data_IF_139233329617
#
_entry.id   IF_139233329617
#
_cell.length_a   1.000
_cell.length_b   1.000
_cell.length_c   1.000
_cell.angle_alpha   90.00
_cell.angle_beta   90.00
_cell.angle_gamma   90.00
#
_symmetry.space_group_name_H-M   'P 1'
#
loop_
_entity.id
_entity.type
_entity.pdbx_description
1 polymer ?
#
# COMPACT_ATOMS: atom_id res chain seq x y z
N UNK A 1 -23.15 47.14 46.65
CA UNK A 1 -22.23 46.53 45.52
C UNK A 1 -22.30 45.05 45.53
N UNK A 2 -23.42 43.88 44.55
CA UNK A 2 -23.99 42.91 44.02
C UNK A 2 -22.82 42.53 44.07
N UNK A 3 -22.66 40.85 44.77
CA UNK A 3 -21.59 40.21 44.75
C UNK A 3 -21.48 39.37 43.32
N UNK A 4 -20.43 38.83 43.26
CA UNK A 4 -20.36 37.89 41.38
C UNK A 4 -20.08 36.66 42.13
N UNK A 5 -20.53 35.70 42.16
CA UNK A 5 -20.41 34.12 42.15
C UNK A 5 -19.04 33.92 41.74
N UNK A 6 -17.92 32.74 42.67
CA UNK A 6 -16.75 31.87 42.29
C UNK A 6 -17.28 31.01 41.37
N UNK A 7 -16.30 31.06 40.12
CA UNK A 7 -16.24 29.93 39.14
C UNK A 7 -15.41 28.48 39.67
N UNK A 8 -15.89 27.35 39.04
CA UNK A 8 -15.32 26.16 40.04
C UNK A 8 -14.02 25.87 39.11
N UNK A 9 -13.42 25.14 39.75
CA UNK A 9 -11.80 25.01 39.00
C UNK A 9 -11.70 23.93 37.77
N UNK A 10 -10.90 24.01 36.96
CA UNK A 10 -10.89 23.05 36.32
C UNK A 10 -10.67 21.94 36.21
N UNK A 11 -11.05 20.06 36.09
CA UNK A 11 -11.04 19.08 35.97
C UNK A 11 -9.60 18.85 35.73
N UNK A 12 -8.84 17.82 36.84
CA UNK A 12 -7.88 17.34 36.71
C UNK A 12 -7.67 16.10 35.70
N UNK A 13 -6.50 16.13 34.15
CA UNK A 13 -7.04 14.83 33.57
C UNK A 13 -5.64 13.83 34.17
N UNK A 14 -6.04 12.70 34.69
CA UNK A 14 -5.08 11.72 34.77
C UNK A 14 -4.86 11.43 33.33
N UNK A 15 -3.48 10.67 33.14
CA UNK A 15 -3.04 9.99 32.24
C UNK A 15 -3.73 8.12 32.21
N UNK A 16 -4.09 7.97 30.90
CA UNK A 16 -4.05 6.79 30.57
C UNK A 16 -3.59 5.64 30.70
N UNK A 17 -3.87 4.11 31.57
CA UNK A 17 -2.97 3.48 31.40
C UNK A 17 -2.79 2.35 30.78
N UNK A 18 -1.47 1.75 30.23
CA UNK A 18 -1.36 0.56 29.79
C UNK A 18 -1.90 -0.17 29.71
N UNK A 19 -2.55 -1.53 29.08
CA UNK A 19 -2.78 -2.90 29.46
C UNK A 19 -1.74 -3.51 28.51
N UNK A 20 -1.11 -3.98 29.66
CA UNK A 20 -0.37 -5.46 29.29
C UNK A 20 -0.95 -6.66 29.26
N UNK A 21 -0.56 -7.61 27.61
CA UNK A 21 -0.68 -9.28 27.94
C UNK A 21 0.50 -9.42 26.63
N UNK A 22 1.25 -10.12 26.98
CA UNK A 22 1.46 -11.38 26.61
C UNK A 22 1.23 -12.45 25.28
N UNK A 23 2.73 -12.75 24.92
CA UNK A 23 3.41 -13.51 23.78
C UNK A 23 2.48 -14.95 24.38
N UNK A 24 3.13 -16.00 24.04
CA UNK A 24 4.13 -16.17 22.49
C UNK A 24 2.88 -17.36 21.46
N UNK A 25 3.23 -17.48 20.82
CA UNK A 25 3.83 -19.15 19.50
C UNK A 25 3.99 -18.76 17.76
N UNK A 26 4.49 -19.13 17.85
CA UNK A 26 5.03 -19.19 16.04
C UNK A 26 5.85 -20.22 15.66
N UNK A 27 5.47 -21.51 16.16
CA UNK A 27 6.69 -22.50 15.78
C UNK A 27 6.08 -22.86 13.88
N UNK A 28 7.18 -22.64 13.07
CA UNK A 28 7.44 -23.65 11.43
C UNK A 28 7.25 -23.47 10.64
N UNK A 29 7.48 -23.10 9.76
CA UNK A 29 7.61 -24.21 8.63
C UNK A 29 8.64 -23.15 7.49
N UNK A 30 9.63 -24.14 7.08
CA UNK A 30 10.64 -23.35 5.94
C UNK A 30 10.12 -24.33 4.69
N UNK A 31 10.70 -24.26 2.93
CA UNK A 31 10.44 -24.39 2.45
C UNK A 31 11.58 -24.88 2.30
N UNK A 32 11.80 -26.26 2.39
CA UNK A 32 13.61 -27.30 1.85
C UNK A 32 13.18 -26.82 0.14
N UNK A 33 14.37 -26.66 0.14
CA UNK A 33 14.94 -26.42 -1.20
C UNK A 33 15.70 -28.00 -1.97
N UNK A 34 14.42 -28.34 -2.33
CA UNK A 34 15.79 -30.15 -3.24
C UNK A 34 16.51 -29.50 -4.37
N UNK A 35 17.49 -29.69 -4.89
CA UNK A 35 18.06 -29.61 -6.18
C UNK A 35 18.23 -31.34 -6.58
N UNK A 36 17.86 -31.63 -8.41
CA UNK A 36 18.06 -32.81 -8.78
C UNK A 36 19.17 -32.54 -9.84
N UNK A 37 20.59 -32.60 -9.99
CA UNK A 37 21.48 -33.32 -9.78
C UNK A 37 20.91 -34.39 -11.25
N UNK A 38 21.28 -34.12 -12.60
CA UNK A 38 21.85 -34.86 -13.55
C UNK A 38 22.94 -35.78 -13.28
N UNK A 39 23.70 -37.00 -14.01
CA UNK A 39 24.80 -36.89 -14.08
C UNK A 39 24.90 -37.69 -15.17
N UNK A 40 25.86 -37.51 -15.75
CA UNK A 40 26.87 -38.07 -16.74
C UNK A 40 26.90 -39.34 -17.35
N UNK A 41 26.92 -39.15 -18.50
CA UNK A 41 28.55 -39.87 -19.67
C UNK A 41 29.53 -41.03 -19.30
N UNK A 42 29.47 -42.28 -19.35
CA UNK A 42 30.66 -42.51 -20.48
C UNK A 42 30.73 -44.01 -20.31
N UNK A 43 30.64 -44.64 -21.73
CA UNK A 43 31.52 -45.16 -22.34
C UNK A 43 31.99 -46.32 -22.52
N UNK A 44 31.66 -47.37 -23.24
CA UNK A 44 33.03 -48.27 -23.88
C UNK A 44 32.35 -49.85 -24.16
N UNK A 45 32.58 -50.16 -25.47
CA UNK A 45 32.85 -51.27 -26.08
C UNK A 45 33.34 -53.37 -25.57
N UNK A 46 33.57 -53.83 -26.20
CA UNK A 46 33.00 -54.79 -27.81
C UNK A 46 32.30 -56.17 -27.64
N UNK A 47 31.99 -56.76 -28.50
CA UNK A 47 32.24 -57.94 -29.61
C UNK A 47 32.49 -59.04 -28.65
N UNK A 48 31.61 -59.98 -29.19
CA UNK A 48 32.20 -61.70 -29.20
C UNK A 48 31.10 -62.30 -28.61
N UNK A 49 31.28 -63.85 -29.20
CA UNK A 49 32.34 -65.04 -30.18
C UNK A 49 30.94 -65.87 -30.49
N UNK A 50 30.77 -66.20 -31.65
CA UNK A 50 30.89 -67.69 -31.91
C UNK A 50 29.89 -68.89 -31.40
N UNK A 51 29.12 -70.00 -32.06
CA UNK A 51 29.45 -70.67 -33.53
C UNK A 51 28.64 -71.63 -34.08
N UNK A 52 29.49 -71.76 -35.21
CA UNK A 52 28.89 -72.07 -36.58
C UNK A 52 28.96 -73.61 -36.39
N UNK A 53 28.40 -74.49 -36.63
CA UNK A 53 28.28 -75.99 -36.84
C UNK A 53 27.29 -76.62 -37.94
N UNK A 54 27.69 -76.79 -38.93
CA UNK A 54 27.38 -77.54 -40.58
C UNK A 54 26.39 -78.68 -40.15
N UNK A 55 25.05 -78.57 -41.59
CA UNK A 55 24.60 -79.51 -41.99
C UNK A 55 25.05 -80.39 -42.57
N UNK A 56 24.32 -81.94 -43.02
CA UNK A 56 24.76 -82.55 -43.67
C UNK A 56 23.14 -83.14 -44.35
N UNK A 57 23.69 -82.68 -45.79
CA UNK A 57 22.91 -82.95 -46.60
C UNK A 57 21.71 -83.94 -46.79
N UNK A 58 20.39 -84.32 -47.32
CA UNK A 58 20.35 -85.43 -48.21
C UNK A 58 18.85 -84.91 -48.97
N UNK A 59 19.78 -84.71 -50.71
CA UNK A 59 18.71 -84.44 -51.63
C UNK A 59 17.39 -85.34 -52.31
N UNK A 60 16.35 -85.12 -52.61
CA UNK A 60 15.71 -85.40 -53.26
C UNK A 60 14.83 -84.30 -54.26
N UNK A 61 15.11 -84.74 -55.48
CA UNK A 61 14.42 -84.04 -56.58
C UNK A 61 13.15 -84.35 -57.11
N UNK A 62 12.09 -83.10 -57.82
CA UNK A 62 10.94 -82.90 -58.25
C UNK A 62 9.96 -82.15 -58.30
N UNK A 63 10.70 -81.62 -58.85
CA UNK A 63 9.35 -80.32 -60.34
C UNK A 63 8.26 -79.63 -59.30
N UNK A 64 7.82 -78.33 -59.74
CA UNK A 64 7.28 -77.75 -60.10
C UNK A 64 6.20 -77.29 -59.49
N UNK A 65 6.20 -75.84 -58.62
CA UNK A 65 4.83 -75.19 -58.93
C UNK A 65 5.56 -73.46 -58.22
N UNK A 66 5.80 -72.31 -59.06
CA UNK A 66 5.20 -71.12 -59.04
C UNK A 66 6.19 -69.70 -58.01
N UNK A 67 6.64 -68.51 -58.35
CA UNK A 67 6.91 -67.63 -57.75
C UNK A 67 5.85 -67.19 -56.60
N UNK A 68 5.84 -66.74 -55.42
CA UNK A 68 5.13 -66.38 -54.33
C UNK A 68 6.02 -64.87 -54.34
N UNK A 69 5.60 -63.78 -54.46
CA UNK A 69 6.16 -62.07 -54.74
C UNK A 69 5.93 -61.66 -52.84
N UNK A 70 6.85 -62.04 -52.33
CA UNK A 70 7.22 -61.19 -50.59
C UNK A 70 7.50 -59.78 -51.01
N UNK A 71 5.78 -59.43 -50.16
CA UNK A 71 5.80 -57.85 -49.42
C UNK A 71 6.55 -57.62 -48.28
N UNK A 72 7.23 -56.93 -48.22
CA UNK A 72 8.23 -55.86 -47.30
C UNK A 72 7.04 -55.64 -46.48
N UNK A 73 6.65 -55.73 -45.32
CA UNK A 73 6.02 -55.07 -44.57
C UNK A 73 6.31 -54.00 -43.41
N UNK A 74 6.46 -52.85 -43.92
CA UNK A 74 6.65 -51.79 -42.88
C UNK A 74 6.04 -52.31 -41.48
N UNK A 75 6.96 -51.94 -40.29
CA UNK A 75 6.39 -52.42 -39.20
C UNK A 75 5.74 -50.86 -38.48
N UNK A 76 4.79 -51.09 -38.47
CA UNK A 76 4.05 -50.12 -37.64
C UNK A 76 4.47 -49.89 -36.54
N UNK A 77 4.66 -48.37 -35.55
CA UNK A 77 4.96 -48.65 -34.28
C UNK A 77 3.50 -48.96 -33.07
N UNK A 78 4.01 -49.97 -33.01
CA UNK A 78 2.89 -50.67 -31.41
C UNK A 78 2.86 -49.65 -30.64
N UNK A 79 1.09 -49.37 -30.91
CA UNK A 79 0.73 -48.62 -30.35
C UNK A 79 0.45 -48.92 -28.66
N UNK A 80 1.51 -47.68 -27.77
CA UNK A 80 1.81 -48.30 -26.32
C UNK A 80 -0.04 -48.13 -25.78
N UNK A 81 -0.48 -48.45 -24.83
CA UNK A 81 -2.25 -48.91 -24.58
C UNK A 81 -1.40 -48.04 -23.19
N UNK A 82 -1.34 -46.94 -23.35
CA UNK A 82 -1.83 -45.22 -22.47
C UNK A 82 -2.71 -45.42 -21.67
N UNK A 83 -2.28 -46.59 -20.33
CA UNK A 83 -3.70 -46.56 -19.34
C UNK A 83 -4.92 -45.22 -18.92
N UNK A 84 -5.96 -45.58 -18.95
CA UNK A 84 -7.14 -44.32 -18.71
C UNK A 84 -7.14 -43.88 -17.74
N UNK A 85 -6.46 -44.27 -16.77
CA UNK A 85 -6.26 -43.66 -15.42
C UNK A 85 -4.70 -42.10 -15.74
N UNK A 86 -4.30 -42.78 -16.57
CA UNK A 86 -3.01 -41.21 -16.82
C UNK A 86 -3.90 -39.96 -17.86
N UNK A 87 -4.80 -40.28 -18.42
CA UNK A 87 -5.50 -39.58 -19.08
C UNK A 87 -6.84 -38.65 -18.05
N UNK A 88 -6.98 -39.20 -17.05
CA UNK A 88 -7.80 -38.99 -16.24
C UNK A 88 -7.41 -37.98 -15.15
N UNK A 89 -5.97 -38.38 -14.63
CA UNK A 89 -4.89 -37.82 -13.45
C UNK A 89 -4.51 -36.39 -14.34
N UNK A 90 -3.75 -36.55 -15.83
CA UNK A 90 -3.77 -35.49 -16.68
C UNK A 90 -5.13 -34.50 -16.99
N UNK A 91 -6.32 -34.80 -17.25
CA UNK A 91 -7.54 -34.02 -17.58
C UNK A 91 -7.76 -33.61 -16.09
N UNK A 92 -7.54 -33.76 -14.65
CA UNK A 92 -7.89 -33.44 -13.67
C UNK A 92 -6.66 -32.00 -13.12
N UNK A 93 -5.33 -32.26 -13.71
CA UNK A 93 -4.21 -31.29 -13.13
C UNK A 93 -4.33 -29.79 -14.20
N UNK A 94 -5.11 -30.70 -15.61
CA UNK A 94 -5.06 -29.75 -16.35
C UNK A 94 -6.17 -28.55 -16.05
N UNK A 95 -7.15 -29.74 -15.57
CA UNK A 95 -8.19 -28.30 -15.01
C UNK A 95 -7.98 -27.82 -13.52
N UNK A 96 -7.15 -28.49 -12.57
CA UNK A 96 -6.41 -27.78 -11.16
C UNK A 96 -5.93 -26.23 -11.53
N UNK A 97 -5.20 -26.81 -12.66
CA UNK A 97 -4.16 -25.46 -13.32
C UNK A 97 -5.20 -24.49 -13.77
N UNK A 98 -5.86 -24.73 -14.29
CA UNK A 98 -7.08 -23.66 -15.13
C UNK A 98 -7.15 -22.96 -13.78
N UNK A 99 -8.10 -23.24 -12.85
CA UNK A 99 -8.47 -23.07 -11.37
C UNK A 99 -7.38 -22.10 -11.03
N UNK A 100 -6.10 -22.85 -10.87
CA UNK A 100 -5.30 -21.57 -10.06
C UNK A 100 -5.03 -20.43 -10.68
N UNK A 101 -4.89 -20.88 -11.82
CA UNK A 101 -4.32 -19.29 -12.85
C UNK A 101 -6.26 -18.26 -12.84
N UNK A 102 -6.88 -18.86 -12.60
CA UNK A 102 -7.98 -18.04 -12.98
C UNK A 102 -8.37 -17.55 -11.70
N UNK A 103 -7.94 -17.98 -10.56
CA UNK A 103 -7.90 -17.09 -9.02
C UNK A 103 -6.69 -16.62 -8.86
N UNK A 104 -5.74 -17.04 -9.40
CA UNK A 104 -4.48 -15.69 -9.50
C UNK A 104 -4.61 -14.50 -10.34
N UNK A 105 -5.56 -14.59 -11.40
CA UNK A 105 -6.15 -13.33 -12.10
C UNK A 105 -7.07 -12.50 -11.77
N UNK A 106 -7.88 -13.63 -11.16
CA UNK A 106 -9.00 -12.69 -10.30
C UNK A 106 -8.36 -11.66 -9.01
N UNK A 107 -7.52 -12.57 -7.88
CA UNK A 107 -7.24 -11.86 -7.32
C UNK A 107 -5.71 -10.57 -8.14
N UNK A 108 -5.23 -10.83 -8.94
CA UNK A 108 -4.23 -9.77 -9.47
C UNK A 108 -5.43 -8.71 -9.90
N UNK A 109 -6.65 -8.89 -10.27
CA UNK A 109 -7.23 -8.14 -11.01
C UNK A 109 -7.69 -7.15 -8.70
N UNK A 110 -8.61 -8.06 -8.66
CA UNK A 110 -8.56 -7.07 -7.50
C UNK A 110 -8.37 -6.41 -6.91
N UNK A 111 -6.96 -7.10 -6.36
CA UNK A 111 -5.98 -5.99 -5.65
C UNK A 111 -5.73 -4.96 -6.60
N UNK A 112 -5.71 -4.76 -8.14
CA UNK A 112 -5.34 -3.02 -8.52
C UNK A 112 -6.68 -2.82 -8.56
N UNK A 113 -7.58 -3.28 -8.66
CA UNK A 113 -8.92 -2.18 -8.68
C UNK A 113 -9.58 -1.60 -7.07
N UNK A 114 -9.09 -2.68 -6.13
CA UNK A 114 -9.18 -2.29 -4.88
C UNK A 114 -7.85 -1.22 -4.70
N UNK A 115 -6.59 -0.44 -4.90
CA UNK A 115 -5.71 0.07 -5.05
C UNK A 115 -6.21 1.47 -4.36
N UNK A 116 -6.41 1.59 -3.41
CA UNK A 116 -7.05 2.64 -2.46
C UNK A 116 -6.32 4.45 -2.86
N UNK A 117 -6.73 5.15 -3.63
CA UNK A 117 -6.37 6.30 -4.04
C UNK A 117 -6.29 7.25 -2.14
N UNK A 118 -5.15 7.83 -1.90
CA UNK A 118 -5.08 8.39 -0.83
C UNK A 118 -5.83 9.56 -1.04
N UNK A 119 -6.92 10.12 -0.08
CA UNK A 119 -7.26 11.36 0.15
C UNK A 119 -6.53 12.52 0.13
N UNK A 120 -7.32 13.77 -0.85
CA UNK A 120 -6.49 14.89 -0.82
C UNK A 120 -6.57 15.59 0.30
N UNK A 121 -5.72 16.43 0.72
CA UNK A 121 -5.44 17.42 1.76
C UNK A 121 -4.66 18.77 0.85
N UNK A 122 -5.50 19.48 0.94
CA UNK A 122 -5.16 21.36 -0.20
C UNK A 122 -5.85 21.92 0.79
N UNK A 123 -5.38 23.52 0.84
CA UNK A 123 -5.46 24.63 1.73
C UNK A 123 -5.68 25.33 0.55
N UNK A 124 -6.73 25.77 -0.12
CA UNK A 124 -7.00 26.38 -1.41
C UNK A 124 -7.38 27.86 -0.99
N UNK A 125 -7.35 28.41 0.39
CA UNK A 125 -7.11 29.68 0.82
C UNK A 125 -7.09 29.65 2.61
N UNK A 126 -6.24 30.95 2.76
CA UNK A 126 -5.61 31.26 4.26
C UNK A 126 -6.10 33.04 4.55
N UNK A 127 -5.68 32.91 5.27
CA UNK A 127 -6.04 34.24 6.05
C UNK A 127 -5.04 34.64 7.75
N UNK A 128 -4.37 35.43 7.41
CA UNK A 128 -3.88 35.96 8.34
C UNK A 128 -4.36 37.15 9.17
N UNK A 129 -5.18 37.07 10.29
CA UNK A 129 -5.87 38.24 10.79
C UNK A 129 -4.87 39.17 11.72
N UNK A 130 -3.73 38.51 12.29
CA UNK A 130 -3.23 39.26 13.44
C UNK A 130 -2.29 38.56 13.86
N UNK A 131 -0.90 39.48 14.50
CA UNK A 131 0.51 38.73 14.55
C UNK A 131 0.79 39.77 15.37
N UNK A 132 1.47 39.32 16.65
CA UNK A 132 2.06 40.63 18.09
C UNK A 132 2.58 40.10 18.84
N UNK A 133 3.64 40.50 19.30
CA UNK A 133 4.33 39.91 20.40
C UNK A 133 3.90 40.93 21.59
N UNK A 134 3.88 40.02 22.80
CA UNK A 134 3.76 40.62 23.68
C UNK A 134 5.00 41.01 24.96
N UNK A 135 5.58 39.23 24.31
CA UNK A 135 7.38 40.46 24.83
C UNK A 135 8.13 39.72 23.76
N UNK A 136 9.53 39.71 24.28
CA UNK A 136 10.56 39.39 23.06
C UNK A 136 10.46 37.79 22.65
N UNK A 137 9.91 36.86 23.38
CA UNK A 137 9.50 35.71 23.23
C UNK A 137 8.34 35.65 23.51
N UNK A 138 7.34 35.88 23.76
CA UNK A 138 5.73 35.73 23.44
C UNK A 138 5.49 36.34 22.31
N UNK A 139 4.69 35.29 21.51
CA UNK A 139 3.59 35.76 20.25
C UNK A 139 2.35 35.39 20.48
N UNK A 140 1.22 36.05 19.86
CA UNK A 140 0.22 35.85 19.54
C UNK A 140 -0.29 35.96 18.13
N UNK A 141 -0.74 35.10 17.89
CA UNK A 141 -1.45 35.42 16.08
C UNK A 141 -2.68 34.29 16.02
N UNK A 142 -3.61 34.95 15.24
CA UNK A 142 -4.86 34.33 14.47
C UNK A 142 -4.52 33.96 12.83
N UNK A 143 -4.85 32.69 12.63
CA UNK A 143 -4.96 32.33 11.50
C UNK A 143 -5.71 31.37 10.52
N UNK A 144 -6.73 31.74 9.97
CA UNK A 144 -8.32 31.39 9.08
C UNK A 144 -7.64 30.80 8.11
N UNK A 145 -8.04 29.74 8.05
CA UNK A 145 -8.07 29.08 6.57
C UNK A 145 -9.35 27.77 6.52
N UNK A 146 -9.44 27.46 5.10
CA UNK A 146 -10.29 26.81 4.28
C UNK A 146 -9.18 25.59 3.75
N UNK A 147 -9.40 24.38 4.10
CA UNK A 147 -9.14 23.05 4.03
C UNK A 147 -10.16 22.45 2.89
N UNK A 148 -9.12 21.81 1.62
CA UNK A 148 -10.03 21.28 0.93
C UNK A 148 -9.89 19.59 1.48
N UNK A 149 -10.71 18.77 2.08
CA UNK A 149 -10.85 17.31 1.89
C UNK A 149 -11.32 16.66 0.57
N UNK A 150 -10.49 16.30 -0.51
CA UNK A 150 -11.14 15.49 -1.63
C UNK A 150 -10.74 13.53 -1.45
N UNK A 151 -11.98 13.40 -1.16
CA UNK A 151 -11.92 11.85 -1.79
C UNK A 151 -11.79 11.56 -3.32
N UNK A 152 -10.67 11.10 -3.63
CA UNK A 152 -10.62 10.64 -5.18
C UNK A 152 -10.61 9.16 -5.46
N UNK A 153 -11.43 8.37 -4.17
CA UNK A 153 -12.10 6.89 -4.66
C UNK A 153 -13.32 7.08 -5.27
N UNK A 154 -13.44 6.61 -6.37
CA UNK A 154 -14.63 6.27 -6.91
C UNK A 154 -15.61 5.26 -6.54
N UNK A 155 -15.49 4.28 -5.70
CA UNK A 155 -15.99 3.24 -5.21
C UNK A 155 -16.05 2.82 -3.68
N UNK A 156 -14.59 3.74 -2.68
CA UNK A 156 -14.88 3.99 -1.80
C UNK A 156 -14.97 4.56 -0.53
N UNK A 157 -15.58 4.77 0.37
CA UNK A 157 -16.45 5.74 1.36
C UNK A 157 -15.34 5.98 2.77
N UNK A 158 -15.12 7.12 2.89
CA UNK A 158 -13.57 7.41 3.75
C UNK A 158 -14.13 8.05 4.66
N UNK A 159 -14.14 7.56 5.91
CA UNK A 159 -14.60 8.09 7.26
C UNK A 159 -13.18 9.10 8.12
N UNK A 160 -13.47 10.14 8.36
CA UNK A 160 -12.07 10.57 8.75
C UNK A 160 -13.13 10.52 10.68
N UNK A 161 -11.80 9.89 11.14
CA UNK A 161 -12.57 9.30 12.68
C UNK A 161 -11.53 10.11 13.24
N UNK A 162 -10.04 10.88 13.61
CA UNK A 162 -9.43 11.49 13.94
C UNK A 162 -8.88 12.83 13.08
N UNK A 163 -8.95 13.98 13.20
CA UNK A 163 -8.10 14.73 12.13
C UNK A 163 -7.64 16.23 13.39
N UNK A 164 -6.27 15.90 13.50
CA UNK A 164 -5.62 16.79 14.02
C UNK A 164 -4.49 18.01 13.48
N UNK A 165 -4.94 18.97 13.20
CA UNK A 165 -3.79 20.19 11.95
C UNK A 165 -3.07 20.79 13.02
N UNK A 166 -2.15 21.08 12.53
CA UNK A 166 -0.71 21.57 13.40
C UNK A 166 -0.53 22.67 12.96
N UNK A 167 -0.05 24.00 13.28
CA UNK A 167 0.73 25.15 12.50
C UNK A 167 1.93 24.90 12.72
N UNK A 168 3.19 24.89 12.29
CA UNK A 168 4.22 25.35 12.51
C UNK A 168 4.89 26.27 12.24
N UNK A 169 5.98 26.96 12.75
CA UNK A 169 7.07 28.14 12.10
C UNK A 169 8.72 27.52 12.68
N UNK A 170 9.35 27.48 12.36
CA UNK A 170 10.42 26.61 11.78
C UNK A 170 10.50 25.39 12.83
N UNK A 171 9.69 24.35 12.43
CA UNK A 171 9.63 23.10 13.28
C UNK A 171 8.80 23.39 14.65
N UNK A 172 8.99 24.54 15.25
CA UNK A 172 8.30 25.16 16.19
C UNK A 172 6.61 24.84 16.14
N UNK A 173 5.90 24.10 17.24
CA UNK A 173 4.52 24.18 16.95
C UNK A 173 3.86 25.50 17.55
N UNK A 174 3.38 26.04 16.69
CA UNK A 174 2.57 27.64 17.39
C UNK A 174 1.25 27.59 17.47
N UNK A 175 0.44 26.69 16.66
CA UNK A 175 -1.08 26.35 17.08
C UNK A 175 -1.63 25.31 16.31
N UNK A 176 -2.71 24.40 17.26
CA UNK A 176 -2.89 23.30 16.92
C UNK A 176 -4.68 23.39 17.28
N UNK A 177 -5.29 23.07 16.42
CA UNK A 177 -6.79 22.16 16.30
C UNK A 177 -7.37 21.39 15.89
N UNK A 178 -7.86 20.40 16.81
CA UNK A 178 -8.96 19.06 16.15
C UNK A 178 -9.93 19.44 15.69
N UNK A 179 -10.49 18.59 14.33
CA UNK A 179 -11.81 19.08 13.82
C UNK A 179 -12.48 17.97 14.01
N UNK A 180 -13.86 17.98 13.67
CA UNK A 180 -14.84 17.00 14.11
C UNK A 180 -14.58 15.87 13.35
N UNK A 181 -14.82 14.86 13.65
CA UNK A 181 -15.08 13.51 12.66
C UNK A 181 -16.09 13.74 11.60
N UNK A 182 -15.64 13.31 10.16
CA UNK A 182 -17.03 13.26 9.22
C UNK A 182 -17.12 11.82 8.05
N UNK A 183 -17.99 11.84 8.00
CA UNK A 183 -17.79 10.47 6.49
C UNK A 183 -17.80 11.04 5.14
N UNK A 184 -16.93 10.96 4.28
CA UNK A 184 -16.64 11.59 2.99
C UNK A 184 -16.89 10.66 2.02
N UNK A 185 -18.17 10.62 0.95
CA UNK A 185 -18.52 9.75 0.42
C UNK A 185 -17.77 9.73 -1.31
N UNK A 186 -18.13 8.46 -2.07
CA UNK A 186 -17.57 8.57 -3.32
C UNK A 186 -17.04 9.44 -4.03
N UNK A 187 -15.74 10.05 -4.65
CA UNK A 187 -15.99 11.64 -5.15
C UNK A 187 -16.46 12.80 -4.60
N UNK A 188 -16.30 12.65 -3.39
CA UNK A 188 -17.09 13.73 -2.76
C UNK A 188 -15.52 14.52 -2.02
N UNK A 189 -16.13 16.22 -2.33
CA UNK A 189 -14.60 17.25 -2.07
C UNK A 189 -15.64 17.89 -0.95
N UNK A 190 -15.10 18.22 0.56
CA UNK A 190 -15.13 18.78 1.35
C UNK A 190 -14.49 20.16 1.64
N UNK A 191 -14.82 21.25 1.90
CA UNK A 191 -14.24 22.38 2.45
C UNK A 191 -14.76 22.68 3.61
N UNK A 192 -13.77 22.43 4.61
CA UNK A 192 -13.30 22.85 6.29
C UNK A 192 -13.25 23.93 6.96
N UNK A 193 -14.11 25.01 7.35
CA UNK A 193 -12.86 26.29 7.63
C UNK A 193 -12.52 25.89 9.01
N UNK A 194 -10.97 26.03 9.03
CA UNK A 194 -10.23 26.49 10.47
C UNK A 194 -9.42 27.17 10.79
N UNK A 195 -9.83 27.45 12.07
CA UNK A 195 -9.14 28.89 12.76
C UNK A 195 -8.39 27.78 13.71
N UNK A 196 -6.80 28.82 13.46
CA UNK A 196 -5.55 27.91 14.35
C UNK A 196 -5.28 29.64 14.95
N UNK A 197 -5.80 29.56 16.16
CA UNK A 197 -5.04 30.62 17.35
C UNK A 197 -3.97 30.15 18.41
N UNK A 198 -2.38 31.13 18.09
CA UNK A 198 -1.63 31.13 19.00
C UNK A 198 -1.62 31.92 20.18
N UNK A 199 -1.53 31.59 21.26
CA UNK A 199 -1.64 32.45 22.19
C UNK A 199 -0.77 32.19 23.29
N UNK A 200 0.42 33.45 23.35
CA UNK A 200 1.23 32.96 24.23
C UNK A 200 2.22 32.31 24.19
N UNK A 201 2.66 32.33 23.00
CA UNK A 201 3.19 31.36 22.65
C UNK A 201 4.76 31.23 22.38
N UNK A 202 5.59 30.92 23.26
CA UNK A 202 7.20 30.81 23.32
C UNK A 202 7.90 30.43 22.23
N UNK A 203 8.36 31.31 21.66
CA UNK A 203 9.39 31.16 20.44
C UNK A 203 11.11 30.96 21.07
N UNK A 204 11.93 30.75 20.52
CA UNK A 204 12.91 30.41 20.99
C UNK A 204 13.65 32.03 20.38
N UNK A 205 14.74 32.75 20.77
CA UNK A 205 14.94 33.97 20.46
C UNK A 205 15.34 34.38 19.00
N UNK A 206 15.81 33.34 18.07
CA UNK A 206 16.55 33.33 16.94
C UNK A 206 15.45 33.05 15.98
N UNK A 207 13.95 31.94 16.61
CA UNK A 207 12.93 32.45 15.68
C UNK A 207 12.14 33.40 15.93
N UNK A 208 12.36 34.20 17.03
CA UNK A 208 11.35 35.61 17.17
C UNK A 208 11.70 36.57 15.76
N UNK A 209 13.02 36.88 16.53
CA UNK A 209 14.16 37.65 15.66
C UNK A 209 13.43 37.62 13.83
N UNK A 210 13.71 36.12 13.50
CA UNK A 210 13.68 35.71 12.03
C UNK A 210 11.94 35.93 11.79
N UNK A 211 11.02 35.48 12.45
CA UNK A 211 9.67 36.20 12.58
C UNK A 211 9.00 37.67 11.92
N UNK A 212 9.66 38.52 12.79
CA UNK A 212 9.52 39.66 12.82
C UNK A 212 10.38 40.27 11.25
N UNK A 213 11.61 39.53 11.24
CA UNK A 213 12.54 39.99 10.02
C UNK A 213 11.51 39.35 8.45
N UNK A 214 10.55 38.51 8.47
CA UNK A 214 9.27 37.92 7.93
C UNK A 214 8.62 38.78 7.77
N UNK A 215 7.91 39.30 9.07
CA UNK A 215 6.55 40.38 8.95
C UNK A 215 7.28 41.60 8.17
N UNK A 216 8.03 42.34 8.19
CA UNK A 216 8.94 43.20 7.81
C UNK A 216 9.15 42.86 6.53
N UNK A 217 9.61 42.06 6.29
CA UNK A 217 9.00 41.64 4.16
C UNK A 217 8.59 40.92 3.42
N UNK A 218 7.29 41.33 4.32
CA UNK A 218 5.60 41.28 3.93
C UNK A 218 5.75 39.57 3.63
N UNK A 219 6.59 38.63 3.59
CA UNK A 219 6.80 37.12 3.68
C UNK A 219 7.13 36.15 4.50
N UNK A 220 5.87 35.52 5.12
CA UNK A 220 5.87 34.69 6.34
C UNK A 220 5.94 33.20 5.62
N UNK A 221 6.86 32.27 6.06
CA UNK A 221 6.48 30.82 5.82
C UNK A 221 6.11 30.40 6.81
N UNK A 222 4.83 29.45 6.66
CA UNK A 222 4.79 28.50 7.43
C UNK A 222 4.28 27.42 7.09
N UNK A 223 4.43 25.93 8.51
CA UNK A 223 4.32 24.93 8.09
C UNK A 223 3.50 24.45 8.32
N UNK A 224 1.97 24.08 7.68
CA UNK A 224 0.84 23.46 7.98
C UNK A 224 1.02 21.48 8.21
N UNK A 225 1.06 20.75 8.78
CA UNK A 225 0.74 19.36 9.23
C UNK A 225 -0.37 18.85 9.56
N UNK A 226 -1.14 18.30 9.16
CA UNK A 226 -2.40 17.72 9.32
C UNK A 226 -2.04 16.08 9.68
N UNK A 227 -2.21 15.48 10.50
CA UNK A 227 -2.62 13.99 10.99
C UNK A 227 -3.61 13.49 11.44
N UNK A 228 -4.04 12.66 10.53
CA UNK A 228 -5.44 12.06 9.96
C UNK A 228 -5.63 10.59 10.21
N UNK A 229 -6.81 10.21 11.57
CA UNK A 229 -6.66 8.59 11.29
C UNK A 229 -8.24 8.50 10.63
N UNK A 230 -8.03 7.39 9.30
CA UNK A 230 -8.86 7.47 8.33
C UNK A 230 -9.52 6.02 8.45
N UNK A 231 -10.70 5.13 8.31
CA UNK A 231 -11.78 4.35 7.73
C UNK A 231 -12.01 4.44 6.60
N UNK A 232 -11.57 3.56 5.81
CA UNK A 232 -11.93 3.56 4.61
C UNK A 232 -13.23 2.48 4.27
N UNK A 233 -14.28 2.10 3.69
CA UNK A 233 -15.12 1.54 4.04
C UNK A 233 -15.43 0.57 2.26
N UNK A 234 -15.40 -0.09 2.39
CA UNK A 234 -15.68 -1.19 0.79
C UNK A 234 -16.55 -2.12 0.77
N UNK A 235 -17.30 -2.34 0.86
CA UNK A 235 -18.85 -3.20 1.57
C UNK A 235 -18.73 -3.46 3.18
N UNK A 236 -19.00 -4.69 3.18
CA UNK A 236 -18.56 -5.04 4.24
C UNK A 236 -17.08 -5.18 4.99
N UNK A 237 -16.30 -4.91 4.94
CA UNK A 237 -14.70 -4.26 4.85
C UNK A 237 -14.40 -2.98 5.36
N UNK A 238 -14.03 -2.79 6.43
CA UNK A 238 -13.30 -1.85 6.36
C UNK A 238 -12.21 -1.90 7.04
N UNK A 239 -10.98 -0.71 6.64
CA UNK A 239 -9.58 -1.04 6.58
C UNK A 239 -9.13 0.86 7.08
N UNK A 240 -8.41 0.95 8.64
CA UNK A 240 -8.04 1.97 9.26
C UNK A 240 -6.99 2.17 9.07
N UNK A 241 -6.18 3.56 8.70
CA UNK A 241 -4.78 3.59 8.51
C UNK A 241 -4.75 5.52 9.20
N UNK A 242 -3.64 5.47 8.97
CA UNK A 242 -3.32 7.23 9.25
C UNK A 242 -2.44 7.80 7.55
N UNK A 243 -3.32 9.24 7.86
CA UNK A 243 -2.75 9.64 6.92
C UNK A 243 -1.85 11.04 7.31
N UNK A 244 -0.73 11.95 6.59
CA UNK A 244 -0.02 12.51 7.57
C UNK A 244 -0.05 13.73 5.86
N UNK A 245 -0.49 14.62 6.20
CA UNK A 245 -0.81 16.10 5.05
C UNK A 245 0.33 17.03 5.81
N UNK A 246 0.82 17.48 4.65
CA UNK A 246 2.03 18.34 4.54
C UNK A 246 2.00 20.04 4.16
N UNK A 247 1.64 20.78 4.53
CA UNK A 247 1.26 22.05 3.15
C UNK A 247 2.56 23.14 4.16
N UNK A 248 3.02 23.72 2.84
CA UNK A 248 4.12 24.90 2.68
C UNK A 248 3.16 25.94 2.50
N UNK A 249 2.97 27.03 3.23
CA UNK A 249 2.29 28.53 3.03
C UNK A 249 2.93 29.23 3.22
N UNK A 250 3.13 30.48 1.75
CA UNK A 250 3.68 31.41 2.17
C UNK A 250 2.76 32.80 1.81
N UNK A 251 2.89 33.41 2.98
CA UNK A 251 1.47 34.46 3.19
C UNK A 251 1.94 35.83 3.31
N UNK A 252 1.27 36.78 3.42
CA UNK A 252 1.77 38.65 3.21
C UNK A 252 1.35 38.75 5.26
N UNK A 253 1.98 39.46 5.72
CA UNK A 253 1.65 40.38 6.81
C UNK A 253 0.59 41.10 7.11
N UNK A 254 0.01 40.97 8.10
CA UNK A 254 -1.27 41.63 8.05
C UNK A 254 -0.97 43.13 8.03
N UNK A 255 -1.98 44.15 7.57
CA UNK A 255 -3.35 43.35 7.66
C UNK A 255 -3.82 42.82 6.63
N UNK A 256 -3.30 42.44 5.80
CA UNK A 256 -3.72 41.85 4.01
C UNK A 256 -3.29 40.71 4.38
N UNK A 257 -2.95 40.20 4.90
CA UNK A 257 -2.72 38.37 5.34
C UNK A 257 -2.50 37.22 4.76
N UNK A 258 -3.27 37.64 3.34
CA UNK A 258 -3.25 36.69 1.94
C UNK A 258 -2.48 36.06 2.08
N UNK A 259 -2.56 34.14 1.37
CA UNK A 259 -2.00 33.70 0.89
C UNK A 259 -1.47 33.86 -0.56
N UNK A 260 -0.02 33.94 -0.41
CA UNK A 260 0.57 34.05 -2.25
C UNK A 260 0.80 32.80 -2.61
N UNK A 261 1.29 31.86 -1.71
CA UNK A 261 1.63 30.53 -2.72
C UNK A 261 0.84 29.25 -1.67
N UNK A 262 1.00 28.11 -2.20
CA UNK A 262 1.43 26.79 -1.21
C UNK A 262 1.43 25.41 -1.82
N UNK A 263 2.43 24.73 -1.34
CA UNK A 263 2.84 23.29 -1.50
C UNK A 263 2.14 22.11 -0.75
N UNK A 264 1.34 21.73 -0.86
CA UNK A 264 0.01 20.69 -0.17
C UNK A 264 0.67 18.91 -0.91
N UNK A 265 1.19 18.45 0.13
CA UNK A 265 1.39 16.96 -0.15
C UNK A 265 0.76 15.98 1.00
N UNK A 266 0.26 14.92 0.56
CA UNK A 266 -0.19 13.63 1.28
C UNK A 266 0.23 12.62 1.32
N UNK A 267 0.58 11.75 2.47
CA UNK A 267 1.29 10.49 2.43
C UNK A 267 0.50 9.68 3.15
N UNK A 268 0.24 8.12 3.40
CA UNK A 268 0.05 7.87 4.18
C UNK A 268 1.44 7.04 4.63
#
# INVERSE_FOLDING_TARGET
>A
MPNLPHLPPPPQLQPPETPSWETPSSVWYTPRTTPWRTPQSTQSTPVGQMVLTKPATVRFNGLDAEPRKDRVILRQPRSSRTSLWIWCVAGFCFVFSLLLIFFAIATLIVFLAIRPRIPVFDIPNANLHTIYFDTPEFFNGDLSMLVNFTNPNKKIEVKFEKLRIELFFFNRLIAAQVVQPFLQKKHETRLEPIRLISSLVGLPVNHAVELRRQLENNKIEYEIRGTFKVKAHFGMIHYSYQLHGRCQLQMTGPPTGILISRNCTTKK
#
